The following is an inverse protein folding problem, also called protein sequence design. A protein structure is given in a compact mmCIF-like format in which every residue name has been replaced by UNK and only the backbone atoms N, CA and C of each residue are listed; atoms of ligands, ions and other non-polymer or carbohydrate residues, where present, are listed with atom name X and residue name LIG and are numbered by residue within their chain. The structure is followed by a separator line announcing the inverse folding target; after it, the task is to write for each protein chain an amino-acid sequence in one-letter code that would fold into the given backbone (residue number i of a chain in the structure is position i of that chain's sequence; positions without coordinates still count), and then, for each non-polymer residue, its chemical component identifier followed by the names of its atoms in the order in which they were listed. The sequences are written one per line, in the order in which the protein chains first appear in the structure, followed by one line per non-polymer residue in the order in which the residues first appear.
data_IF_059668130806
#
_entry.id   IF_059668130806
#
_cell.length_a   1.000
_cell.length_b   1.000
_cell.length_c   1.000
_cell.angle_alpha   90.00
_cell.angle_beta   90.00
_cell.angle_gamma   90.00
#
_symmetry.space_group_name_H-M   'P 1'
#
loop_
_entity.id
_entity.type
_entity.pdbx_description
1 polymer ?
#
# COMPACT_ATOMS: atom_id res chain seq x y z
N UNK A 1 -13.67 19.27 4.13
CA UNK A 1 -12.97 17.68 4.22
C UNK A 1 -13.66 16.83 3.68
N UNK A 2 -13.09 15.57 2.76
CA UNK A 2 -13.72 14.78 2.08
C UNK A 2 -14.42 13.74 3.47
N UNK A 3 -14.12 14.13 4.40
CA UNK A 3 -14.53 13.05 5.75
C UNK A 3 -15.46 13.95 6.36
N UNK A 4 -15.59 14.92 6.56
CA UNK A 4 -17.11 15.80 6.81
C UNK A 4 -18.22 16.08 5.63
N UNK A 5 -17.69 15.86 4.55
CA UNK A 5 -18.51 15.93 3.02
C UNK A 5 -19.16 14.42 3.10
N UNK A 6 -18.46 13.29 3.65
CA UNK A 6 -19.08 11.54 3.46
C UNK A 6 -19.86 11.70 4.62
N UNK A 7 -20.27 12.61 5.76
CA UNK A 7 -21.09 12.45 6.65
C UNK A 7 -22.10 13.20 6.02
N UNK A 8 -21.95 14.84 5.01
CA UNK A 8 -23.34 15.50 5.13
C UNK A 8 -23.68 14.91 3.68
N UNK A 9 -23.42 14.20 2.89
CA UNK A 9 -23.94 14.09 1.82
C UNK A 9 -23.92 12.21 2.34
N UNK A 10 -23.97 12.01 3.17
CA UNK A 10 -24.43 10.39 3.66
C UNK A 10 -26.01 9.78 2.90
N UNK A 11 -27.02 10.80 3.00
CA UNK A 11 -28.41 10.16 2.33
C UNK A 11 -28.46 9.79 0.10
N UNK A 12 -27.04 10.50 -0.18
CA UNK A 12 -27.08 10.37 -1.55
C UNK A 12 -25.73 9.32 -1.58
N UNK A 13 -26.23 8.42 -2.51
CA UNK A 13 -25.11 6.76 -2.51
C UNK A 13 -24.68 7.40 -3.58
N UNK A 14 -24.60 7.91 -4.58
CA UNK A 14 -23.73 8.14 -5.85
C UNK A 14 -22.77 9.07 -5.45
N UNK A 15 -23.05 10.16 -4.51
CA UNK A 15 -21.85 11.20 -4.08
C UNK A 15 -21.32 9.96 -2.32
N UNK A 16 -21.95 9.84 -1.75
CA UNK A 16 -21.33 9.01 -0.60
C UNK A 16 -20.15 7.73 -1.13
N UNK A 17 -20.45 6.82 -2.24
CA UNK A 17 -19.81 5.96 -2.66
C UNK A 17 -18.40 6.49 -3.15
N UNK A 18 -18.24 7.35 -3.57
CA UNK A 18 -17.19 8.38 -4.16
C UNK A 18 -16.09 8.73 -3.02
N UNK A 19 -16.72 9.37 -1.97
CA UNK A 19 -16.11 10.35 -0.67
C UNK A 19 -15.81 8.51 -0.06
N UNK A 20 -16.60 7.74 0.56
CA UNK A 20 -15.73 6.24 1.13
C UNK A 20 -14.80 6.00 0.40
N UNK A 21 -14.65 5.75 -1.43
CA UNK A 21 -13.59 5.59 -2.00
C UNK A 21 -12.22 6.24 -1.60
N UNK A 22 -12.52 7.74 -1.73
CA UNK A 22 -11.07 8.79 -1.31
C UNK A 22 -10.98 8.31 0.43
N UNK A 23 -11.73 7.93 1.77
CA UNK A 23 -11.34 7.43 2.63
C UNK A 23 -10.74 6.00 3.11
N UNK A 24 -11.06 5.43 1.91
CA UNK A 24 -10.49 3.83 2.06
C UNK A 24 -8.85 3.56 1.43
N UNK A 25 -8.31 5.42 0.44
CA UNK A 25 -7.20 5.24 0.22
C UNK A 25 -6.23 6.63 0.65
N UNK A 26 -7.12 6.83 2.12
CA UNK A 26 -6.28 7.18 3.20
C UNK A 26 -6.34 9.11 2.82
N UNK A 27 -7.65 9.32 2.22
CA UNK A 27 -7.43 10.89 1.67
C UNK A 27 -8.67 11.61 2.12
N UNK A 28 -9.19 11.01 3.51
CA UNK A 28 -10.28 11.87 4.30
C UNK A 28 -9.81 13.35 4.42
N UNK A 29 -8.65 13.44 4.50
CA UNK A 29 -8.17 15.07 4.93
C UNK A 29 -8.38 16.11 3.72
N UNK A 30 -8.09 15.80 2.72
CA UNK A 30 -8.09 16.71 1.67
C UNK A 30 -9.31 17.22 1.48
N UNK A 31 -9.34 18.74 1.20
CA UNK A 31 -10.80 19.39 0.84
C UNK A 31 -11.27 18.94 -0.54
N UNK A 32 -12.70 19.05 -0.56
CA UNK A 32 -13.40 19.15 -1.49
C UNK A 32 -13.17 20.72 -2.64
N UNK A 33 -13.06 20.07 -3.63
CA UNK A 33 -12.33 21.34 -4.85
C UNK A 33 -10.39 21.63 -4.30
N UNK A 34 -10.12 21.01 -4.14
CA UNK A 34 -8.91 21.07 -3.70
C UNK A 34 -7.75 21.22 -5.21
N UNK A 35 -7.06 22.15 -5.60
CA UNK A 35 -6.06 22.02 -6.97
C UNK A 35 -5.25 20.39 -6.81
N UNK A 36 -5.49 20.35 -7.87
CA UNK A 36 -5.00 19.13 -8.77
C UNK A 36 -3.27 19.35 -8.26
N UNK A 37 -2.29 20.79 -8.68
CA UNK A 37 -1.05 21.15 -8.39
C UNK A 37 -0.71 21.08 -6.97
N UNK A 38 -1.86 21.13 -5.92
CA UNK A 38 -1.35 21.27 -4.37
C UNK A 38 -0.81 20.03 -4.03
N UNK A 39 -1.46 18.66 -4.82
CA UNK A 39 -1.31 17.55 -3.75
C UNK A 39 0.12 16.75 -4.45
N UNK A 40 0.30 16.33 -3.40
CA UNK A 40 1.88 15.45 -3.26
C UNK A 40 1.50 14.35 -4.51
N UNK A 41 2.97 13.68 -4.93
CA UNK A 41 2.74 12.95 -5.93
C UNK A 41 1.81 11.46 -5.37
N UNK A 42 2.21 11.27 -4.08
CA UNK A 42 1.34 10.13 -3.45
C UNK A 42 0.03 10.32 -3.21
N UNK A 43 -0.49 11.80 -2.92
CA UNK A 43 -1.59 12.36 -3.02
C UNK A 43 -2.79 12.02 -4.60
N UNK A 44 -1.73 12.15 -5.54
CA UNK A 44 -2.38 12.18 -6.56
C UNK A 44 -2.79 10.91 -7.14
N UNK A 45 -1.44 10.26 -6.78
CA UNK A 45 -1.58 8.12 -7.05
C UNK A 45 -2.62 8.31 -6.26
N UNK A 46 -3.11 8.23 -5.31
CA UNK A 46 -4.07 7.34 -4.45
C UNK A 46 -5.75 8.43 -4.91
N UNK A 47 -5.93 9.19 -5.55
CA UNK A 47 -6.93 9.93 -6.27
C UNK A 47 -7.37 9.22 -7.14
N UNK A 48 -5.81 8.73 -8.36
CA UNK A 48 -6.03 8.14 -9.48
C UNK A 48 -6.99 6.44 -9.15
N UNK A 49 -5.94 5.84 -7.58
CA UNK A 49 -6.16 4.45 -7.47
C UNK A 49 -7.63 4.48 -7.03
N UNK A 50 -8.37 5.88 -5.93
CA UNK A 50 -9.37 5.71 -5.52
C UNK A 50 -10.57 5.70 -6.45
N UNK A 51 -9.98 6.52 -7.84
CA UNK A 51 -11.04 6.52 -8.93
C UNK A 51 -10.82 4.91 -9.49
N UNK A 52 -10.09 4.27 -9.77
CA UNK A 52 -9.98 2.82 -10.43
C UNK A 52 -10.57 2.08 -9.27
N UNK A 53 -10.74 2.62 -7.77
CA UNK A 53 -11.22 1.53 -7.49
C UNK A 53 -12.81 1.43 -7.54
N UNK A 54 -13.32 2.60 -7.51
CA UNK A 54 -15.01 2.94 -7.83
C UNK A 54 -15.57 2.78 -9.31
N UNK A 55 -14.66 1.87 -9.81
CA UNK A 55 -14.85 1.38 -11.11
C UNK A 55 -15.59 -0.34 -10.95
N UNK A 56 -16.79 -0.24 -11.49
CA UNK A 56 -17.15 -2.17 -11.42
C UNK A 56 -16.03 -2.63 -12.96
N UNK A 57 -14.57 -2.78 -12.55
CA UNK A 57 -13.93 -3.69 -13.68
C UNK A 57 -14.34 -5.46 -13.68
N UNK A 58 -15.11 -5.66 -14.71
CA UNK A 58 -14.18 -7.17 -15.23
C UNK A 58 -13.45 -7.19 -16.19
N UNK A 59 -12.30 -7.06 -15.30
CA UNK A 59 -10.40 -7.45 -16.21
C UNK A 59 -10.02 -7.16 -15.49
N UNK A 60 -8.52 -7.92 -16.34
CA UNK A 60 -7.53 -8.37 -15.43
C UNK A 60 -6.58 -7.42 -16.04
N UNK A 61 -6.44 -5.96 -14.83
CA UNK A 61 -5.76 -4.90 -14.93
C UNK A 61 -4.03 -5.13 -14.31
N UNK A 62 -3.23 -4.40 -14.62
CA UNK A 62 -2.07 -4.22 -14.30
C UNK A 62 -1.61 -2.79 -13.70
N UNK A 63 -1.88 -2.57 -12.30
CA UNK A 63 -1.62 -1.56 -11.51
C UNK A 63 0.04 -1.28 -11.26
N UNK A 64 0.43 -0.19 -11.70
CA UNK A 64 2.06 -0.14 -11.60
C UNK A 64 1.61 1.06 -10.18
N UNK A 65 2.25 1.34 -9.29
CA UNK A 65 2.47 2.02 -8.08
C UNK A 65 4.07 2.73 -7.55
N UNK A 66 4.09 3.74 -8.02
CA UNK A 66 5.47 4.12 -7.42
C UNK A 66 5.59 5.05 -6.33
N UNK A 67 6.13 4.34 -5.03
CA UNK A 67 6.33 4.89 -3.63
C UNK A 67 4.67 5.44 -3.53
N UNK A 68 3.91 4.69 -3.17
CA UNK A 68 2.30 4.85 -2.71
C UNK A 68 2.29 5.02 -1.13
N UNK A 69 2.81 4.84 -0.62
CA UNK A 69 3.29 5.29 0.76
C UNK A 69 3.88 6.39 1.74
N UNK A 70 4.31 7.26 0.34
CA UNK A 70 5.04 8.49 0.80
C UNK A 70 3.98 9.78 1.20
N UNK A 71 4.27 9.99 2.28
CA UNK A 71 3.57 10.94 3.32
C UNK A 71 2.05 10.24 4.09
N UNK A 72 2.19 9.00 4.16
CA UNK A 72 1.21 8.75 5.00
C UNK A 72 1.78 8.17 6.59
N UNK A 73 0.65 8.65 7.22
CA UNK A 73 0.79 7.84 8.26
C UNK A 73 0.60 6.30 8.60
N UNK A 74 1.74 5.82 9.46
CA UNK A 74 1.03 3.98 9.80
C UNK A 74 -0.37 3.97 9.59
N UNK A 75 -1.49 4.31 9.88
CA UNK A 75 -2.75 3.87 9.84
C UNK A 75 -3.02 4.19 9.01
N UNK A 76 -2.73 5.28 7.68
CA UNK A 76 -3.55 5.12 6.48
C UNK A 76 -2.69 3.90 5.29
N UNK A 77 -1.50 3.41 5.73
CA UNK A 77 -0.49 2.70 4.68
C UNK A 77 -1.12 1.47 4.97
N UNK A 78 -1.97 1.17 6.41
CA UNK A 78 -2.78 -0.10 6.57
C UNK A 78 -4.03 0.18 5.73
N UNK A 79 -4.66 1.06 5.47
CA UNK A 79 -5.81 1.64 4.67
C UNK A 79 -5.43 1.35 3.08
N UNK A 80 -4.17 1.59 2.93
CA UNK A 80 -4.03 1.39 1.18
C UNK A 80 -3.30 -0.26 0.64
N UNK A 81 -3.11 -0.63 2.09
CA UNK A 81 -2.89 -2.16 1.99
C UNK A 81 -4.18 -2.90 1.73
N UNK A 82 -5.01 -2.57 2.60
CA UNK A 82 -6.78 -3.41 1.99
C UNK A 82 -7.24 -3.12 0.85
N UNK A 83 -6.43 -1.62 0.39
CA UNK A 83 -7.29 -1.39 -1.13
C UNK A 83 -6.41 -1.98 -2.44
N UNK A 84 -5.07 -1.89 -2.11
CA UNK A 84 -4.16 -3.11 -2.55
C UNK A 84 -4.83 -4.56 -2.90
N UNK A 85 -4.86 -5.28 -1.46
CA UNK A 85 -5.63 -6.61 -1.18
C UNK A 85 -6.94 -6.86 -2.35
N UNK A 86 -8.00 -5.75 -1.68
CA UNK A 86 -8.77 -5.70 -2.77
C UNK A 86 -8.72 -5.60 -4.49
N UNK A 87 -8.09 -5.28 -4.83
CA UNK A 87 -7.74 -4.46 -6.09
C UNK A 87 -7.21 -6.25 -6.86
N UNK A 88 -6.02 -7.26 -6.22
CA UNK A 88 -5.57 -8.06 -6.08
C UNK A 88 -6.82 -9.07 -6.36
N UNK A 89 -7.58 -9.55 -5.23
CA UNK A 89 -8.37 -10.24 -5.03
C UNK A 89 -9.61 -10.10 -6.24
N UNK A 90 -9.58 -9.11 -6.47
CA UNK A 90 -10.50 -8.98 -8.20
C UNK A 90 -9.97 -9.70 -9.43
N UNK A 91 -8.65 -9.68 -9.08
CA UNK A 91 -7.91 -11.17 -10.52
C UNK A 91 -7.29 -9.93 -10.78
N UNK A 92 -6.87 -8.75 -10.36
CA UNK A 92 -6.01 -7.61 -10.88
C UNK A 92 -4.66 -8.31 -10.36
N UNK A 93 -3.38 -7.51 -11.10
CA UNK A 93 -2.00 -7.91 -11.21
C UNK A 93 -1.53 -6.01 -10.59
N UNK A 94 -1.00 -6.30 -9.08
CA UNK A 94 -0.58 -5.09 -8.72
C UNK A 94 1.14 -4.77 -8.05
N UNK A 95 1.65 -4.03 -9.27
CA UNK A 95 3.26 -4.04 -8.92
C UNK A 95 3.41 -2.71 -8.11
N UNK A 96 4.02 -2.54 -6.62
CA UNK A 96 4.42 -1.56 -5.91
C UNK A 96 5.78 -1.81 -5.94
N UNK A 97 6.51 -0.69 -6.17
CA UNK A 97 7.41 -0.04 -6.24
C UNK A 97 7.70 0.62 -5.03
N UNK A 98 8.84 0.20 -3.83
CA UNK A 98 8.47 0.08 -2.38
C UNK A 98 9.37 0.06 -1.68
N UNK A 99 9.79 0.98 -0.27
CA UNK A 99 10.81 0.65 0.50
C UNK A 99 10.23 0.44 1.90
N UNK A 100 8.79 0.60 1.96
CA UNK A 100 8.22 0.73 3.35
C UNK A 100 8.16 -0.67 3.69
N UNK A 101 8.70 -1.23 4.75
CA UNK A 101 8.82 -2.73 5.29
C UNK A 101 7.21 -3.16 5.36
N UNK A 102 6.40 -2.24 5.90
CA UNK A 102 4.61 -2.93 6.30
C UNK A 102 4.03 -2.92 4.97
N UNK A 103 4.40 -2.14 3.59
CA UNK A 103 4.34 -3.12 2.39
C UNK A 103 4.82 -4.12 2.38
N UNK A 104 6.11 -4.21 2.08
CA UNK A 104 6.87 -5.40 1.30
C UNK A 104 6.61 -6.65 1.80
N UNK A 105 6.46 -6.81 3.58
CA UNK A 105 5.90 -8.03 4.24
C UNK A 105 4.78 -8.50 3.74
N UNK A 106 3.80 -7.33 3.37
CA UNK A 106 2.48 -8.16 2.53
C UNK A 106 2.32 -8.54 1.06
N UNK A 107 2.97 -8.26 0.57
CA UNK A 107 3.47 -8.86 -0.86
C UNK A 107 3.69 -10.46 -1.12
N UNK A 108 2.86 -10.90 -2.34
CA UNK A 108 3.22 -12.42 -2.52
C UNK A 108 4.64 -12.63 -3.30
N UNK A 109 5.23 -11.64 -3.79
CA UNK A 109 6.54 -11.38 -4.61
C UNK A 109 7.23 -10.60 -4.51
N UNK A 110 8.41 -10.31 -4.22
CA UNK A 110 9.64 -9.49 -4.02
C UNK A 110 10.04 -9.83 -4.99
N UNK A 111 11.06 -8.62 -5.96
CA UNK A 111 11.74 -8.83 -6.75
C UNK A 111 12.73 -7.62 -6.12
N UNK A 112 13.94 -7.75 -5.38
CA UNK A 112 15.08 -6.93 -4.34
C UNK A 112 16.23 -6.33 -5.71
N UNK A 113 16.23 -5.58 -6.37
CA UNK A 113 17.27 -4.84 -7.22
C UNK A 113 18.01 -4.00 -6.51
N UNK A 114 19.76 -4.36 -6.64
CA UNK A 114 20.69 -3.61 -6.24
C UNK A 114 22.13 -4.30 -6.54
N UNK A 115 23.49 -4.11 -5.90
CA UNK A 115 23.18 -4.17 -4.64
C UNK A 115 23.11 -2.44 -4.43
N UNK A 116 23.68 -1.42 -5.50
CA UNK A 116 23.41 -0.10 -5.17
C UNK A 116 22.67 0.72 -6.21
N UNK A 117 22.94 2.07 -6.21
CA UNK A 117 21.80 2.53 -7.24
C UNK A 117 22.63 2.86 -8.19
N UNK A 118 22.41 3.89 -9.10
CA UNK A 118 22.99 4.25 -10.51
C UNK A 118 23.59 3.13 -11.18
N UNK A 119 24.95 3.52 -11.65
CA UNK A 119 25.25 2.74 -12.61
C UNK A 119 25.93 1.03 -11.59
N UNK A 120 25.79 1.00 -10.54
CA UNK A 120 26.54 0.06 -9.57
C UNK A 120 25.34 -0.69 -9.10
N UNK A 121 24.24 -0.76 -9.70
CA UNK A 121 23.10 -1.10 -9.31
C UNK A 121 22.13 -1.68 -10.20
N UNK A 122 20.70 -2.14 -10.33
CA UNK A 122 20.03 -2.16 -10.76
C UNK A 122 19.98 -3.69 -11.70
N UNK A 123 20.67 -4.84 -10.99
CA UNK A 123 20.84 -6.16 -10.92
C UNK A 123 19.76 -6.80 -10.20
N UNK A 124 19.27 -8.18 -10.41
CA UNK A 124 18.25 -8.95 -9.31
C UNK A 124 18.91 -9.41 -8.65
N UNK A 125 19.22 -8.81 -6.88
CA UNK A 125 19.42 -9.54 -5.88
C UNK A 125 19.09 -10.71 -5.84
N UNK A 126 17.46 -10.62 -5.58
CA UNK A 126 17.17 -11.59 -5.27
C UNK A 126 15.57 -11.64 -5.70
N UNK A 127 14.40 -13.11 -6.33
CA UNK A 127 13.29 -12.46 -6.43
C UNK A 127 12.89 -13.95 -5.53
N UNK A 128 11.67 -13.21 -4.61
CA UNK A 128 10.64 -14.76 -4.29
C UNK A 128 9.54 -14.17 -3.02
N UNK A 129 8.94 -15.15 -2.49
CA UNK A 129 8.17 -14.21 -1.38
C UNK A 129 8.80 -13.88 -0.41
N UNK A 130 7.94 -13.06 0.64
CA UNK A 130 9.14 -12.18 1.63
C UNK A 130 9.71 -13.27 2.55
N UNK A 131 9.25 -14.47 2.99
CA UNK A 131 10.19 -15.83 3.94
C UNK A 131 11.21 -16.29 3.03
N UNK A 132 11.29 -16.17 1.98
CA UNK A 132 12.43 -16.64 0.96
C UNK A 132 13.27 -15.15 0.95
N UNK A 133 12.92 -14.16 0.55
CA UNK A 133 13.61 -12.99 0.41
C UNK A 133 14.40 -12.75 1.65
N UNK A 134 13.85 -13.00 2.96
CA UNK A 134 14.21 -12.63 4.53
C UNK A 134 15.16 -13.54 4.93
N UNK A 135 15.84 -14.62 3.97
CA UNK A 135 17.17 -15.79 4.47
C UNK A 135 17.85 -15.21 3.53
N UNK A 136 17.55 -14.33 2.70
CA UNK A 136 18.94 -14.20 1.51
C UNK A 136 19.83 -13.51 2.56
N UNK A 137 21.46 -13.44 2.39
CA UNK A 137 22.62 -12.76 3.07
C UNK A 137 22.76 -11.36 2.31
N UNK A 138 22.45 -11.68 0.73
CA UNK A 138 23.07 -10.61 0.23
C UNK A 138 22.33 -9.43 -0.13
N UNK A 139 20.84 -9.77 0.33
CA UNK A 139 19.51 -8.85 0.19
C UNK A 139 19.82 -8.21 1.23
N UNK A 140 19.98 -6.57 1.63
CA UNK A 140 19.20 -5.64 1.84
C UNK A 140 17.58 -5.97 2.82
N UNK A 141 17.39 -5.26 2.04
CA UNK A 141 15.40 -5.82 2.16
C UNK A 141 15.52 -6.77 3.20
N UNK A 142 16.10 -8.09 2.70
CA UNK A 142 16.11 -9.35 2.83
C UNK A 142 15.93 -9.51 4.86
N UNK A 143 17.44 -8.54 4.84
CA UNK A 143 17.86 -8.42 6.02
C UNK A 143 17.18 -7.78 7.24
N UNK A 144 16.59 -6.63 6.62
CA UNK A 144 15.66 -6.07 7.44
C UNK A 144 13.93 -6.46 7.62
N UNK A 145 13.69 -7.37 6.92
CA UNK A 145 12.65 -7.71 6.44
C UNK A 145 12.49 -9.53 7.70
N UNK A 146 13.52 -9.87 7.31
CA UNK A 146 13.94 -11.00 9.22
C UNK A 146 14.00 -10.63 9.95
N UNK A 147 14.04 -9.20 10.44
CA UNK A 147 13.61 -8.49 11.49
C UNK A 147 12.34 -8.46 12.03
N UNK A 148 11.56 -8.18 11.03
CA UNK A 148 10.06 -7.82 10.97
C UNK A 148 9.36 -9.22 11.20
N UNK A 149 9.73 -10.04 10.41
CA UNK A 149 8.85 -11.54 10.45
C UNK A 149 9.43 -12.42 11.84
N UNK A 150 10.35 -11.85 12.56
CA UNK A 150 10.97 -12.21 13.36
C UNK A 150 9.81 -11.79 14.93
N UNK A 151 9.95 -10.58 14.62
CA UNK A 151 9.17 -9.41 15.97
C UNK A 151 7.47 -10.08 15.97
N UNK A 152 7.38 -10.54 15.05
CA UNK A 152 5.70 -10.79 14.58
C UNK A 152 5.62 -12.15 15.43
N UNK A 153 6.30 -13.10 15.40
CA UNK A 153 6.45 -14.71 16.24
C UNK A 153 6.36 -14.44 17.55
N UNK A 154 7.59 -12.95 18.43
CA UNK A 154 7.32 -13.30 19.58
C UNK A 154 6.43 -12.63 20.47
N UNK A 155 5.46 -11.59 19.60
CA UNK A 155 3.94 -11.06 20.11
C UNK A 155 2.97 -11.98 20.20
N UNK A 156 3.17 -12.90 19.36
CA UNK A 156 2.14 -13.92 19.33
C UNK A 156 2.19 -15.03 20.47
N UNK A 157 3.78 -15.32 21.14
CA UNK A 157 4.04 -15.99 21.88
C UNK A 157 3.52 -15.36 23.68
N UNK A 158 3.22 -14.28 23.44
CA UNK A 158 2.59 -13.86 24.51
C UNK A 158 1.08 -13.74 24.79
N UNK A 159 0.51 -14.26 24.70
CA UNK A 159 -0.92 -14.05 24.53
C UNK A 159 -1.24 -14.04 26.97
N UNK A 160 -1.00 -13.08 27.48
CA UNK A 160 -1.51 -12.85 28.59
C UNK A 160 -2.64 -13.65 29.00
N UNK A 161 -2.00 -14.42 30.03
CA UNK A 161 -3.12 -15.44 30.84
C UNK A 161 -3.46 -14.52 32.22
N UNK A 162 -4.61 -13.69 31.61
CA UNK A 162 -5.50 -13.42 32.51
C UNK A 162 -6.43 -13.81 33.44
N UNK A 163 -5.29 -14.00 35.21
CA UNK A 163 -6.30 -15.02 35.96
C UNK A 163 -6.87 -13.49 36.72
#
# INVERSE_FOLDING_TARGET
TVEDALDFFSAIPSINNKLKTLMEVGLGYIKLGQQATTLSGGEAQRVKLGKELSKSTSGHTLYILDEPTTGLHFHDVQLLLRVLEKLRNNGNTVVVIEHNMEVIKCSDWIIDLGPEGGFAGGEIIIEGSPERVSKSKSSYTGKYLSNFLRAKKTFKAKEITYQ
#
